data_IF_268256703153
#
_entry.id   IF_268256703153
#
_cell.length_a   1.000
_cell.length_b   1.000
_cell.length_c   1.000
_cell.angle_alpha   90.00
_cell.angle_beta   90.00
_cell.angle_gamma   90.00
#
_symmetry.space_group_name_H-M   'P 1'
#
loop_
_entity.id
_entity.type
_entity.pdbx_description
1 polymer ?
#
# COMPACT_ATOMS: atom_id res chain seq x y z
N UNK A 1 -34.46 -38.54 0.78
CA UNK A 1 -35.02 -37.15 -0.66
C UNK A 1 -34.71 -36.08 0.05
N UNK A 2 -33.42 -35.37 -0.16
CA UNK A 2 -32.86 -35.16 -1.51
C UNK A 2 -33.64 -33.77 -1.91
N UNK A 3 -33.56 -32.68 -1.04
CA UNK A 3 -33.65 -31.09 -1.28
C UNK A 3 -33.23 -30.00 -0.52
N UNK A 4 -32.19 -30.16 -0.32
CA UNK A 4 -31.33 -29.16 0.79
C UNK A 4 -30.26 -29.16 -0.37
N UNK A 5 -29.50 -29.17 -1.40
CA UNK A 5 -28.18 -28.25 -1.36
C UNK A 5 -27.95 -27.43 -2.69
N UNK A 6 -29.15 -26.58 -2.99
CA UNK A 6 -28.90 -26.01 -4.32
C UNK A 6 -29.09 -24.21 -4.00
N UNK A 7 -28.61 -23.61 -2.82
CA UNK A 7 -29.06 -22.35 -2.82
C UNK A 7 -27.82 -21.64 -2.11
N UNK A 8 -26.95 -22.44 -2.21
CA UNK A 8 -25.47 -21.69 -1.94
C UNK A 8 -24.28 -21.34 -2.71
N UNK A 9 -24.48 -20.77 -4.00
CA UNK A 9 -23.75 -20.13 -5.10
C UNK A 9 -23.82 -18.74 -5.94
N UNK A 10 -24.42 -18.11 -4.86
CA UNK A 10 -25.24 -16.62 -5.74
C UNK A 10 -24.74 -15.45 -5.41
N UNK A 11 -23.12 -15.66 -5.42
CA UNK A 11 -22.42 -14.70 -4.87
C UNK A 11 -21.11 -14.23 -6.16
N UNK A 12 -21.87 -12.60 -6.35
CA UNK A 12 -20.56 -12.23 -7.03
C UNK A 12 -20.33 -12.43 -8.50
N UNK A 13 -21.65 -12.54 -8.95
CA UNK A 13 -21.46 -11.76 -11.08
C UNK A 13 -21.69 -10.14 -10.78
N UNK A 14 -20.66 -9.51 -11.25
CA UNK A 14 -20.79 -8.50 -11.45
C UNK A 14 -20.65 -7.87 -12.67
N UNK A 15 -21.39 -7.00 -13.59
CA UNK A 15 -21.24 -6.66 -15.02
C UNK A 15 -20.81 -5.04 -14.69
N UNK A 16 -19.46 -5.04 -15.26
CA UNK A 16 -18.45 -3.54 -15.61
C UNK A 16 -19.10 -2.97 -16.92
N UNK A 17 -19.45 -1.97 -17.12
CA UNK A 17 -19.68 -0.85 -18.20
C UNK A 17 -18.16 -0.51 -18.80
N UNK A 18 -17.78 -0.87 -19.97
CA UNK A 18 -16.37 -0.28 -20.41
C UNK A 18 -16.57 1.12 -21.13
N UNK A 19 -15.73 2.09 -21.10
CA UNK A 19 -16.29 3.47 -22.11
C UNK A 19 -14.87 3.75 -22.41
N UNK A 20 -15.03 4.31 -23.48
CA UNK A 20 -13.58 4.96 -24.63
C UNK A 20 -13.17 5.90 -24.02
N UNK A 21 -12.10 6.47 -24.12
CA UNK A 21 -11.51 7.98 -23.68
C UNK A 21 -12.57 9.01 -23.99
N UNK A 22 -13.51 9.03 -24.68
CA UNK A 22 -14.40 9.93 -24.91
C UNK A 22 -16.06 9.81 -24.51
N UNK A 23 -15.57 9.12 -23.34
CA UNK A 23 -16.60 8.47 -22.76
C UNK A 23 -18.00 7.52 -24.35
N UNK A 24 -17.88 7.16 -24.92
CA UNK A 24 -18.43 6.51 -25.75
C UNK A 24 -18.57 4.78 -25.09
N UNK A 25 -19.65 4.14 -25.27
CA UNK A 25 -20.31 2.57 -24.76
C UNK A 25 -18.72 1.97 -25.75
N UNK A 26 -17.97 1.19 -25.18
CA UNK A 26 -16.78 0.16 -25.42
C UNK A 26 -17.01 -1.43 -25.11
N UNK A 27 -18.35 -1.59 -24.35
CA UNK A 27 -18.95 -2.80 -24.20
C UNK A 27 -18.99 -2.74 -22.50
N UNK A 28 -18.83 -4.36 -22.25
CA UNK A 28 -18.58 -4.69 -20.62
C UNK A 28 -18.01 -5.82 -20.61
N UNK A 29 -17.93 -5.86 -18.84
CA UNK A 29 -17.61 -7.36 -18.43
C UNK A 29 -18.41 -7.87 -17.36
N UNK A 30 -18.26 -9.34 -17.40
CA UNK A 30 -18.95 -9.97 -16.36
C UNK A 30 -17.85 -10.47 -15.76
N UNK A 31 -18.15 -10.00 -14.43
CA UNK A 31 -16.66 -11.23 -13.24
C UNK A 31 -17.92 -12.08 -12.43
N UNK A 32 -17.07 -13.03 -13.47
CA UNK A 32 -17.47 -14.24 -11.78
C UNK A 32 -16.79 -14.37 -10.26
N UNK A 33 -15.82 -13.64 -10.08
CA UNK A 33 -14.92 -13.95 -8.95
C UNK A 33 -13.49 -14.50 -9.33
N UNK A 34 -13.45 -15.42 -10.45
CA UNK A 34 -12.24 -15.88 -10.13
C UNK A 34 -11.46 -15.35 -11.85
N UNK A 35 -12.90 -15.47 -12.98
CA UNK A 35 -12.21 -14.58 -14.43
C UNK A 35 -13.02 -13.49 -14.93
N UNK A 36 -12.95 -12.76 -15.49
CA UNK A 36 -13.74 -11.71 -16.51
C UNK A 36 -13.54 -12.02 -17.70
N UNK A 37 -14.95 -12.16 -18.12
CA UNK A 37 -15.27 -12.33 -19.68
C UNK A 37 -15.59 -10.99 -19.86
N UNK A 38 -14.99 -10.24 -21.26
CA UNK A 38 -15.45 -9.34 -22.16
C UNK A 38 -15.88 -9.22 -23.19
N UNK A 39 -17.14 -8.33 -23.45
CA UNK A 39 -17.84 -8.31 -24.87
C UNK A 39 -17.47 -6.74 -25.05
N UNK A 40 -17.89 -6.95 -26.62
CA UNK A 40 -18.14 -5.61 -26.96
C UNK A 40 -19.51 -4.79 -26.96
N UNK A 41 -19.40 -3.85 -27.59
CA UNK A 41 -20.91 -3.33 -27.69
C UNK A 41 -22.25 -3.80 -28.21
N UNK A 42 -22.24 -4.74 -28.63
CA UNK A 42 -23.17 -5.67 -29.75
C UNK A 42 -22.76 -7.28 -28.93
N UNK A 43 -22.38 -7.30 -27.60
CA UNK A 43 -22.64 -8.86 -26.78
C UNK A 43 -21.59 -9.44 -27.59
N UNK A 44 -20.65 -9.47 -28.63
CA UNK A 44 -19.56 -10.34 -28.96
C UNK A 44 -18.46 -10.78 -28.25
N UNK A 45 -18.41 -11.47 -27.81
CA UNK A 45 -17.17 -12.20 -26.84
C UNK A 45 -16.07 -11.52 -27.56
N UNK A 46 -14.65 -11.18 -26.68
CA UNK A 46 -13.67 -10.88 -27.50
C UNK A 46 -12.90 -11.55 -26.63
N UNK A 47 -12.32 -11.67 -25.45
CA UNK A 47 -11.63 -12.44 -24.83
C UNK A 47 -11.84 -12.87 -23.05
N UNK A 48 -11.29 -13.39 -22.58
CA UNK A 48 -11.49 -14.09 -21.47
C UNK A 48 -10.02 -13.75 -20.47
N UNK A 49 -9.82 -13.51 -19.46
CA UNK A 49 -8.56 -13.46 -18.23
C UNK A 49 -8.50 -13.92 -17.04
N UNK A 50 -7.67 -14.12 -16.29
CA UNK A 50 -7.81 -14.78 -15.00
C UNK A 50 -7.63 -13.71 -14.27
N UNK A 51 -8.43 -12.98 -13.06
CA UNK A 51 -8.74 -12.39 -12.26
C UNK A 51 -9.33 -11.08 -12.83
N UNK A 52 -9.56 -9.77 -12.29
CA UNK A 52 -10.34 -8.63 -13.11
C UNK A 52 -9.81 -7.97 -13.94
N UNK A 53 -10.88 -7.73 -14.68
CA UNK A 53 -10.30 -6.25 -15.95
C UNK A 53 -11.36 -5.56 -16.09
N UNK A 54 -10.84 -4.54 -16.23
CA UNK A 54 -9.33 -3.77 -16.35
C UNK A 54 -8.33 -4.65 -14.73
N UNK A 55 -7.39 -4.29 -15.42
CA UNK A 55 -6.33 -4.80 -14.42
C UNK A 55 -6.27 -3.74 -13.14
N UNK A 56 -6.66 -3.65 -11.83
CA UNK A 56 -6.08 -2.63 -10.93
C UNK A 56 -4.97 -1.88 -11.25
N UNK A 57 -4.40 -0.62 -11.66
CA UNK A 57 -3.36 -0.16 -11.88
C UNK A 57 -2.46 -1.07 -10.84
N UNK A 58 -0.97 -1.84 -10.58
CA UNK A 58 -0.67 -2.02 -9.23
C UNK A 58 0.20 -0.52 -9.09
N UNK A 59 0.10 -0.36 -7.72
CA UNK A 59 0.49 0.56 -6.95
C UNK A 59 1.83 -0.10 -6.40
N UNK A 60 2.70 -0.31 -7.20
CA UNK A 60 4.44 -0.75 -7.43
C UNK A 60 5.06 0.61 -6.61
N UNK A 61 4.10 0.66 -5.47
CA UNK A 61 4.89 2.00 -4.29
C UNK A 61 6.69 0.59 -4.13
N UNK A 62 7.59 0.97 -5.14
CA UNK A 62 9.15 0.72 -4.45
C UNK A 62 8.92 1.16 -3.40
N UNK A 63 9.49 0.40 -2.10
CA UNK A 63 9.70 0.94 -0.84
C UNK A 63 11.04 0.67 -1.05
N UNK A 64 11.94 -0.04 -1.38
CA UNK A 64 13.35 0.16 -1.37
C UNK A 64 14.26 1.22 -0.89
N UNK A 65 13.66 2.46 -1.05
CA UNK A 65 14.26 3.46 -0.83
C UNK A 65 14.14 3.61 1.08
N UNK A 66 12.63 2.84 1.81
CA UNK A 66 12.71 3.30 3.02
C UNK A 66 13.66 1.83 3.87
N UNK A 67 13.98 0.85 3.12
CA UNK A 67 15.47 -0.03 3.73
C UNK A 67 16.44 1.28 3.72
N UNK A 68 17.01 1.33 2.80
CA UNK A 68 17.88 2.25 2.47
C UNK A 68 18.22 3.57 3.79
N UNK A 69 17.29 4.28 3.75
CA UNK A 69 16.81 5.39 4.45
C UNK A 69 16.96 5.00 6.37
N UNK A 70 16.06 3.49 6.54
CA UNK A 70 16.53 2.95 7.84
C UNK A 70 17.78 2.21 7.81
N UNK A 71 18.49 2.34 7.22
CA UNK A 71 19.68 1.47 7.33
C UNK A 71 21.12 2.71 7.71
N UNK A 72 20.49 3.56 7.16
CA UNK A 72 21.52 5.28 6.95
C UNK A 72 21.36 6.16 8.27
N UNK A 73 19.95 6.10 8.42
CA UNK A 73 19.24 7.30 9.27
C UNK A 73 19.35 8.70 8.55
N UNK A 74 18.83 9.37 9.39
CA UNK A 74 18.44 11.27 8.81
C UNK A 74 18.78 11.76 10.28
N UNK A 75 19.25 13.48 9.72
CA UNK A 75 19.54 13.79 10.98
C UNK A 75 18.40 14.19 11.36
N UNK A 76 17.36 15.52 10.35
CA UNK A 76 16.53 16.11 10.86
C UNK A 76 14.75 15.58 10.44
N UNK A 77 14.05 14.99 11.12
CA UNK A 77 12.47 14.46 10.65
C UNK A 77 12.25 13.34 11.30
N UNK A 78 13.39 12.80 11.69
CA UNK A 78 13.65 11.47 12.57
C UNK A 78 12.19 11.01 13.16
N UNK A 79 11.55 11.94 14.00
CA UNK A 79 10.25 11.06 14.29
C UNK A 79 9.27 11.60 13.65
N UNK A 80 9.40 12.01 12.55
CA UNK A 80 8.11 12.01 11.55
C UNK A 80 8.14 11.28 10.02
N UNK A 81 10.00 10.67 10.32
CA UNK A 81 9.54 10.09 9.39
C UNK A 81 9.22 8.47 9.70
N UNK A 82 9.66 8.23 11.17
CA UNK A 82 8.92 7.00 12.15
C UNK A 82 7.35 7.37 11.88
N UNK A 83 6.80 8.00 12.05
CA UNK A 83 5.17 8.38 11.97
C UNK A 83 4.35 8.06 11.16
N UNK A 84 5.24 8.51 9.95
CA UNK A 84 4.21 8.76 8.54
C UNK A 84 5.02 8.08 7.44
N UNK A 85 6.27 7.60 8.01
CA UNK A 85 6.94 6.49 7.00
C UNK A 85 7.16 4.99 7.27
N UNK A 86 8.31 4.96 8.00
CA UNK A 86 8.95 4.03 8.54
C UNK A 86 8.08 2.51 9.52
N UNK A 87 7.56 3.35 10.74
CA UNK A 87 6.41 2.06 11.29
C UNK A 87 5.33 1.47 10.60
N UNK A 88 4.89 2.44 9.55
CA UNK A 88 3.70 1.90 8.93
C UNK A 88 4.38 0.60 7.46
N UNK A 89 5.76 1.27 7.19
CA UNK A 89 6.57 0.54 6.00
C UNK A 89 6.42 -0.81 7.06
N UNK A 90 7.61 -0.72 8.22
CA UNK A 90 7.97 -1.94 8.92
C UNK A 90 6.54 -3.06 9.33
N UNK A 91 5.66 -2.48 9.80
CA UNK A 91 4.38 -3.57 10.27
C UNK A 91 3.78 -3.94 8.77
N UNK A 92 3.22 -2.77 8.43
CA UNK A 92 1.82 -2.72 7.36
C UNK A 92 2.11 -3.96 6.07
N UNK A 93 3.19 -3.35 5.16
CA UNK A 93 4.14 -3.63 4.57
C UNK A 93 5.21 -4.63 4.29
N UNK A 94 5.96 -4.53 5.30
CA UNK A 94 7.29 -5.86 5.86
C UNK A 94 6.50 -6.78 6.25
N UNK A 95 5.20 -6.19 7.04
CA UNK A 95 5.07 -7.70 8.07
C UNK A 95 5.71 -8.04 9.11
N UNK A 96 6.73 -7.20 9.77
CA UNK A 96 7.23 -7.08 11.30
C UNK A 96 6.24 -7.32 12.12
N UNK A 97 6.95 -8.31 13.80
CA UNK A 97 6.43 -8.14 14.49
C UNK A 97 6.12 -6.69 15.38
N UNK A 98 5.27 -6.45 16.81
CA UNK A 98 5.62 -5.50 17.12
C UNK A 98 6.70 -5.07 18.15
N UNK A 99 7.36 -6.03 18.41
CA UNK A 99 9.03 -5.89 19.23
C UNK A 99 9.99 -5.62 18.37
N UNK A 100 9.82 -6.47 17.03
CA UNK A 100 11.04 -6.10 15.89
C UNK A 100 10.87 -4.91 15.53
N UNK A 101 9.82 -4.51 15.14
CA UNK A 101 9.41 -3.04 14.60
C UNK A 101 9.92 -2.05 15.34
N UNK A 102 9.91 -2.18 16.41
CA UNK A 102 10.17 -1.06 17.94
C UNK A 102 11.65 -0.74 17.88
N UNK A 103 12.05 -2.33 17.97
CA UNK A 103 13.64 -2.50 17.62
C UNK A 103 14.46 -1.88 16.58
N UNK A 104 13.85 -1.76 15.48
CA UNK A 104 14.53 -1.48 14.22
C UNK A 104 14.30 0.28 13.90
N UNK A 105 13.06 0.75 14.90
CA UNK A 105 12.75 2.22 14.64
C UNK A 105 14.21 2.37 15.73
N UNK A 106 13.81 1.83 16.83
CA UNK A 106 15.01 2.74 17.89
C UNK A 106 16.17 2.94 17.22
N UNK A 107 16.72 1.68 16.56
CA UNK A 107 18.07 1.67 15.71
C UNK A 107 18.37 2.52 14.77
N UNK A 108 17.31 2.82 13.63
CA UNK A 108 17.31 3.82 12.83
C UNK A 108 17.26 5.40 13.78
N UNK A 109 16.40 5.94 15.14
CA UNK A 109 16.58 6.81 15.54
C UNK A 109 17.75 7.23 15.88
N UNK A 110 18.69 6.28 16.32
CA UNK A 110 19.87 6.76 17.12
C UNK A 110 21.12 6.26 16.05
N UNK A 111 21.11 6.18 15.01
CA UNK A 111 21.97 5.91 14.29
C UNK A 111 22.41 7.72 13.88
N UNK A 112 22.05 8.71 14.26
CA UNK A 112 22.62 9.83 14.81
C UNK A 112 22.48 10.26 16.07
N UNK A 113 23.54 10.38 16.75
CA UNK A 113 23.56 10.50 18.15
C UNK A 113 23.13 11.53 18.70
N UNK A 114 21.94 12.51 18.87
CA UNK A 114 21.30 13.31 19.29
C UNK A 114 19.94 13.06 19.37
N UNK A 115 19.48 13.85 20.73
CA UNK A 115 18.19 13.42 21.36
C UNK A 115 17.89 12.32 21.96
N UNK A 116 16.71 12.16 22.14
CA UNK A 116 15.67 11.00 22.81
C UNK A 116 14.59 10.80 22.12
N UNK A 117 14.21 9.32 22.12
CA UNK A 117 13.12 8.67 21.34
C UNK A 117 12.70 8.30 23.22
N UNK A 118 11.15 7.95 23.28
CA UNK A 118 10.91 7.05 24.42
C UNK A 118 9.99 5.65 23.82
N UNK A 119 10.48 4.50 24.20
CA UNK A 119 9.70 3.70 23.97
C UNK A 119 8.13 3.09 23.84
N UNK A 120 7.94 3.98 24.98
CA UNK A 120 5.81 3.94 25.16
C UNK A 120 5.84 4.53 23.81
N UNK A 121 6.22 5.99 23.39
CA UNK A 121 6.04 6.54 22.48
C UNK A 121 5.72 5.34 20.81
N UNK A 122 6.93 5.30 20.89
CA UNK A 122 7.29 3.76 19.53
C UNK A 122 6.18 2.76 19.78
N UNK A 123 6.01 2.40 20.87
CA UNK A 123 4.51 1.49 20.97
C UNK A 123 3.21 2.20 20.93
N UNK A 124 2.76 3.41 21.03
CA UNK A 124 2.07 3.86 20.72
C UNK A 124 1.98 3.66 19.18
N UNK A 125 2.79 4.54 18.70
CA UNK A 125 2.91 4.58 17.28
C UNK A 125 2.69 2.89 16.72
N UNK A 126 3.43 2.30 16.69
CA UNK A 126 3.40 1.06 16.14
C UNK A 126 1.89 -0.20 16.54
N UNK A 127 1.48 0.29 17.16
CA UNK A 127 -0.11 -0.35 17.94
C UNK A 127 -0.83 1.07 17.09
N UNK A 128 -0.86 2.11 17.11
CA UNK A 128 -1.62 2.59 15.82
C UNK A 128 -1.72 2.53 14.53
N UNK A 129 -0.97 2.79 14.08
CA UNK A 129 -0.81 2.14 12.77
C UNK A 129 -0.95 0.66 12.18
N UNK A 130 -0.96 0.06 13.05
CA UNK A 130 -1.43 -1.54 13.01
C UNK A 130 -2.68 -1.90 12.89
N UNK A 131 -3.00 -1.33 14.26
CA UNK A 131 -4.97 -0.90 14.00
C UNK A 131 -6.04 -0.30 13.29
N UNK A 132 -4.71 0.77 12.71
CA UNK A 132 -5.63 1.29 11.74
C UNK A 132 -5.04 1.13 10.18
N UNK A 133 -4.25 0.09 10.03
CA UNK A 133 -3.77 -0.12 8.71
C UNK A 133 -2.86 1.00 7.95
N UNK A 134 -2.89 1.78 8.38
CA UNK A 134 -2.05 2.80 7.58
C UNK A 134 -0.97 2.45 6.76
N UNK A 135 -1.12 2.96 5.55
CA UNK A 135 0.34 2.75 4.32
C UNK A 135 1.25 3.98 4.84
N UNK A 136 2.48 3.79 4.53
CA UNK A 136 3.61 5.14 4.04
C UNK A 136 3.43 5.76 3.07
N UNK A 137 3.80 7.22 3.49
CA UNK A 137 3.71 8.46 2.65
C UNK A 137 4.63 7.85 1.69
N UNK A 138 4.42 8.67 0.55
CA UNK A 138 5.05 8.64 -0.93
C UNK A 138 6.18 9.76 -0.80
N UNK A 139 7.17 9.48 -1.46
CA UNK A 139 7.75 10.70 -1.81
C UNK A 139 7.38 11.49 -2.24
N UNK A 140 6.37 11.50 -3.32
CA UNK A 140 5.51 12.52 -3.64
C UNK A 140 4.96 13.83 -2.23
N UNK A 141 4.25 12.95 -1.60
CA UNK A 141 3.28 13.11 -0.36
C UNK A 141 4.10 14.16 0.50
N UNK A 142 5.53 13.50 0.66
CA UNK A 142 6.88 14.38 1.89
C UNK A 142 6.96 14.95 0.73
N UNK A 143 7.59 15.50 -0.08
CA UNK A 143 8.03 16.68 -1.20
C UNK A 143 6.83 17.56 -0.72
N UNK A 144 5.63 17.32 -0.81
CA UNK A 144 4.21 18.54 -0.52
C UNK A 144 4.48 19.08 0.83
N UNK A 145 4.11 17.86 1.97
CA UNK A 145 4.03 18.39 2.74
C UNK A 145 5.56 18.89 4.13
N UNK A 146 6.05 18.54 3.93
CA UNK A 146 7.26 18.15 4.86
C UNK A 146 9.10 17.98 4.07
N UNK A 147 9.17 19.39 3.04
CA UNK A 147 10.28 19.74 2.24
C UNK A 147 11.35 19.31 3.14
N UNK A 148 11.91 19.80 4.95
CA UNK A 148 13.09 19.16 5.56
C UNK A 148 12.90 17.89 5.22
N UNK A 149 11.98 16.99 5.98
CA UNK A 149 12.12 15.17 5.93
C UNK A 149 12.38 14.92 3.96
N UNK A 150 12.06 15.30 3.23
CA UNK A 150 12.33 15.53 2.04
C UNK A 150 13.31 15.43 1.48
N UNK A 151 14.31 16.58 1.98
CA UNK A 151 15.49 16.62 1.64
C UNK A 151 16.31 15.90 2.09
N UNK A 152 16.30 15.67 3.91
CA UNK A 152 16.93 14.73 4.44
C UNK A 152 16.60 13.03 3.32
N UNK A 153 16.07 12.80 3.08
CA UNK A 153 15.58 11.45 2.81
C UNK A 153 16.38 11.72 1.11
N UNK A 154 16.36 12.63 0.38
CA UNK A 154 16.70 12.93 -0.67
C UNK A 154 18.68 12.84 -0.65
N UNK A 155 19.25 13.22 -0.05
CA UNK A 155 20.60 13.47 0.82
C UNK A 155 20.72 11.80 0.51
N UNK A 156 20.18 11.10 1.31
CA UNK A 156 20.92 9.62 1.88
C UNK A 156 20.87 8.99 0.37
N UNK A 157 19.48 9.03 -0.36
CA UNK A 157 19.21 8.29 -1.60
C UNK A 157 20.09 8.70 -2.42
N UNK A 158 21.02 9.63 -2.88
CA UNK A 158 22.09 10.07 -3.63
C UNK A 158 23.40 9.42 -3.25
N UNK A 159 23.19 9.65 -1.89
CA UNK A 159 24.80 9.17 -1.51
C UNK A 159 24.73 7.39 -1.68
#
# INVERSE_FOLDING_TARGET
MKKKEDEHIESKRRKIILHYPDDTPAGYIEYNGDSSKVYDENDNFLFEVNGIFPPKPKSSSDFSWIDKVLEKGIQDGRKRFILYVASRYLVNIKGLGDEEAIQALKEFYYKVPTGKIYDSWLKSVVNGVKNKGLLPWSLEKISEKDKEMYNEIIKILKS
#
